data_IF_960579220318
#
_entry.id   IF_960579220318
#
_cell.length_a   1.000
_cell.length_b   1.000
_cell.length_c   1.000
_cell.angle_alpha   90.00
_cell.angle_beta   90.00
_cell.angle_gamma   90.00
#
_symmetry.space_group_name_H-M   'P 1'
#
loop_
_entity.id
_entity.type
_entity.pdbx_description
1 polymer ?
#
# COMPACT_ATOMS: atom_id res chain seq x y z
N UNK A 1 7.82 15.19 -13.63
CA UNK A 1 6.57 14.65 -12.59
C UNK A 1 7.58 13.93 -11.83
N UNK A 2 7.65 14.70 -10.61
CA UNK A 2 8.31 14.26 -8.97
C UNK A 2 7.28 13.43 -8.59
N UNK A 3 7.63 12.15 -8.73
CA UNK A 3 6.78 11.21 -8.05
C UNK A 3 7.29 11.21 -6.70
N UNK A 4 5.40 11.91 -5.51
CA UNK A 4 6.02 11.21 -3.92
C UNK A 4 6.07 10.02 -3.69
N UNK A 5 7.21 9.84 -2.79
CA UNK A 5 7.48 8.50 -2.33
C UNK A 5 7.15 8.30 -0.60
N UNK A 6 7.00 7.45 -0.12
CA UNK A 6 6.84 7.52 1.25
C UNK A 6 7.54 6.47 1.80
N UNK A 7 7.51 6.66 2.88
CA UNK A 7 8.23 6.36 4.00
C UNK A 7 8.33 5.94 5.73
N UNK A 8 7.93 5.38 6.01
CA UNK A 8 7.72 4.70 7.39
C UNK A 8 8.75 4.45 8.84
N UNK A 9 8.78 5.47 9.66
CA UNK A 9 9.88 5.48 10.26
C UNK A 9 9.38 3.91 11.59
N UNK A 10 10.77 3.40 11.37
CA UNK A 10 10.95 2.17 11.92
C UNK A 10 10.27 2.25 13.47
N UNK A 11 10.91 3.27 14.26
CA UNK A 11 10.86 3.55 15.88
C UNK A 11 9.59 3.94 16.21
N UNK A 12 8.18 4.33 15.57
CA UNK A 12 7.15 4.86 16.06
C UNK A 12 6.44 4.92 14.99
N UNK A 13 6.36 4.56 13.37
CA UNK A 13 5.43 3.81 12.65
C UNK A 13 4.54 4.87 12.16
N UNK A 14 5.46 6.33 12.01
CA UNK A 14 4.61 7.37 11.23
C UNK A 14 5.01 7.22 9.84
N UNK A 15 4.48 7.37 9.05
CA UNK A 15 4.19 7.51 7.61
C UNK A 15 4.79 9.07 7.19
N UNK A 16 5.74 9.14 6.44
CA UNK A 16 6.28 10.42 5.81
C UNK A 16 5.83 10.83 4.11
N UNK A 17 5.30 11.49 3.50
CA UNK A 17 4.90 11.76 1.95
C UNK A 17 6.10 12.88 1.72
N UNK A 18 7.36 12.31 1.07
CA UNK A 18 8.32 13.19 0.54
C UNK A 18 9.33 12.63 -0.79
N UNK A 19 10.01 13.68 -1.41
CA UNK A 19 10.40 13.03 -2.52
C UNK A 19 11.55 11.98 -2.19
N UNK A 20 12.40 12.83 -1.64
CA UNK A 20 13.72 11.60 -0.93
C UNK A 20 12.94 11.21 0.65
N UNK A 21 14.20 10.53 0.66
CA UNK A 21 14.04 9.89 2.51
C UNK A 21 14.49 10.80 3.66
N UNK A 22 13.35 11.29 4.67
CA UNK A 22 13.69 12.08 5.28
C UNK A 22 14.52 12.13 6.42
N UNK A 23 15.45 13.38 6.52
CA UNK A 23 16.35 13.05 7.81
C UNK A 23 16.07 12.68 9.34
N UNK A 24 15.25 12.80 9.65
CA UNK A 24 14.17 12.92 11.06
C UNK A 24 12.96 13.07 11.22
N UNK A 25 12.23 12.09 12.21
CA UNK A 25 11.04 11.81 11.91
C UNK A 25 10.46 12.55 12.59
N UNK A 26 9.53 13.41 11.99
CA UNK A 26 9.01 14.70 12.78
C UNK A 26 8.09 14.32 14.20
N UNK A 27 7.74 13.09 14.69
CA UNK A 27 7.23 12.95 15.63
C UNK A 27 7.91 12.36 17.29
N UNK A 28 9.11 11.80 16.71
CA UNK A 28 10.14 10.58 17.54
C UNK A 28 11.31 11.09 17.31
N UNK A 29 11.95 11.74 16.15
CA UNK A 29 13.36 12.48 16.17
C UNK A 29 14.20 10.80 15.71
N UNK A 30 13.53 9.80 15.32
CA UNK A 30 14.32 9.08 14.99
C UNK A 30 14.73 8.75 13.70
N UNK A 31 16.25 8.07 12.69
CA UNK A 31 16.48 8.38 11.65
C UNK A 31 16.29 7.38 10.80
N UNK A 32 15.42 6.10 11.36
CA UNK A 32 15.56 4.91 10.83
C UNK A 32 14.21 5.04 10.04
N UNK A 33 14.09 4.73 8.83
CA UNK A 33 13.14 4.53 7.56
C UNK A 33 13.09 3.74 7.25
N UNK A 34 11.66 2.78 6.71
CA UNK A 34 11.44 1.65 5.97
C UNK A 34 10.84 2.70 4.57
N UNK A 35 10.57 2.37 3.12
CA UNK A 35 10.46 2.83 2.09
C UNK A 35 9.17 1.91 1.44
N UNK A 36 7.96 2.44 2.08
CA UNK A 36 6.71 1.82 1.72
C UNK A 36 6.64 1.89 0.06
N UNK A 37 6.87 0.75 -0.49
CA UNK A 37 6.20 0.62 -2.27
C UNK A 37 5.25 0.09 -1.72
N UNK A 38 3.63 0.64 -2.44
CA UNK A 38 2.55 0.37 -3.04
C UNK A 38 2.67 -0.46 -3.77
N UNK A 39 2.79 -1.91 -3.29
CA UNK A 39 2.00 -2.65 -4.06
C UNK A 39 0.79 -2.68 -5.06
N UNK A 40 1.31 -1.32 -6.06
CA UNK A 40 -0.15 -1.43 -7.14
C UNK A 40 -0.48 -2.94 -8.09
N UNK A 41 -0.16 -3.70 -7.42
CA UNK A 41 -0.11 -4.99 -8.33
C UNK A 41 -1.87 -5.83 -8.07
N UNK A 42 -1.69 -5.57 -6.48
CA UNK A 42 -3.14 -6.18 -5.92
C UNK A 42 -4.22 -5.47 -6.17
N UNK A 43 -4.38 -3.96 -6.49
CA UNK A 43 -5.53 -3.27 -6.78
C UNK A 43 -6.09 -3.62 -8.20
N UNK A 44 -5.05 -4.21 -9.34
CA UNK A 44 -5.22 -4.93 -10.37
C UNK A 44 -6.13 -6.36 -10.80
N UNK A 45 -6.05 -6.98 -9.26
CA UNK A 45 -6.31 -8.35 -9.72
C UNK A 45 -7.55 -8.92 -8.88
N UNK A 46 -8.49 -8.23 -7.87
CA UNK A 46 -9.54 -7.77 -7.73
C UNK A 46 -10.87 -7.66 -8.36
N UNK A 47 -10.79 -7.65 -9.35
CA UNK A 47 -12.21 -6.92 -10.20
C UNK A 47 -13.27 -8.43 -10.83
N UNK A 48 -12.68 -9.44 -11.33
CA UNK A 48 -13.13 -10.48 -12.17
C UNK A 48 -12.98 -11.95 -12.41
N UNK A 49 -13.52 -12.42 -11.10
CA UNK A 49 -13.10 -14.13 -10.77
C UNK A 49 -14.55 -14.41 -9.12
N UNK A 50 -15.28 -14.90 -10.27
CA UNK A 50 -16.50 -16.02 -9.22
C UNK A 50 -17.27 -15.93 -8.03
N UNK A 51 -18.02 -14.52 -8.71
CA UNK A 51 -19.25 -14.01 -7.83
C UNK A 51 -20.28 -14.86 -9.18
N UNK A 52 -20.42 -14.95 -10.12
CA UNK A 52 -21.00 -16.36 -10.80
C UNK A 52 -21.01 -17.49 -10.45
N UNK A 53 -21.27 -18.16 -9.14
CA UNK A 53 -21.42 -19.65 -9.30
C UNK A 53 -22.11 -19.91 -8.26
N UNK A 54 -23.33 -19.29 -9.33
CA UNK A 54 -24.91 -19.67 -8.06
C UNK A 54 -25.93 -20.03 -8.90
N UNK A 55 -26.29 -21.36 -9.24
CA UNK A 55 -28.15 -21.66 -9.52
C UNK A 55 -28.45 -21.42 -10.36
N UNK A 56 -27.90 -22.45 -11.75
CA UNK A 56 -29.57 -22.98 -12.42
C UNK A 56 -28.87 -24.91 -12.90
N UNK A 57 -28.54 -25.68 -12.28
CA UNK A 57 -28.92 -26.97 -12.62
C UNK A 57 -29.54 -27.68 -12.73
N UNK A 58 -30.61 -28.18 -13.86
CA UNK A 58 -31.45 -29.07 -13.99
C UNK A 58 -32.87 -28.82 -13.16
N UNK A 59 -34.14 -28.81 -13.83
CA UNK A 59 -34.92 -30.10 -14.43
C UNK A 59 -36.69 -29.73 -14.59
N UNK A 60 -36.76 -30.15 -16.05
CA UNK A 60 -37.72 -30.46 -16.70
C UNK A 60 -38.07 -29.68 -18.12
#
# INVERSE_FOLDING_TARGET
MLGLRYFSCDRCGLVHSNLDEPARCARCDGDDFTPVVADRERDALGGDVAYFAGSMIDER
#
